data_IF_054682822714
#
_entry.id   IF_054682822714
#
_cell.length_a   1.000
_cell.length_b   1.000
_cell.length_c   1.000
_cell.angle_alpha   90.00
_cell.angle_beta   90.00
_cell.angle_gamma   90.00
#
_symmetry.space_group_name_H-M   'P 1'
#
loop_
_entity.id
_entity.type
_entity.pdbx_description
1 polymer ?
#
# COMPACT_ATOMS: atom_id res chain seq x y z
N UNK A 1 3.74 17.52 -21.37
CA UNK A 1 3.38 16.64 -20.27
C UNK A 1 3.74 17.64 -19.01
N UNK A 2 3.09 17.06 -17.83
CA UNK A 2 3.13 17.68 -16.65
C UNK A 2 3.18 16.24 -15.73
N UNK A 3 4.52 16.45 -15.23
CA UNK A 3 5.01 15.47 -14.47
C UNK A 3 5.82 15.86 -13.14
N UNK A 4 4.99 15.36 -12.05
CA UNK A 4 4.73 15.27 -10.80
C UNK A 4 5.23 14.35 -10.42
N UNK A 5 6.24 14.11 -9.31
CA UNK A 5 7.31 13.63 -8.35
C UNK A 5 6.91 13.45 -7.03
N UNK A 6 7.33 13.21 -6.26
CA UNK A 6 7.06 12.92 -4.56
C UNK A 6 8.10 13.07 -4.34
N UNK A 7 8.20 13.88 -3.03
CA UNK A 7 8.95 14.50 -2.09
C UNK A 7 9.03 13.27 -0.91
N UNK A 8 8.68 12.51 -1.00
CA UNK A 8 8.83 11.02 -0.22
C UNK A 8 9.00 9.80 -0.87
N UNK A 9 9.36 8.56 -0.42
CA UNK A 9 9.31 7.76 -1.75
C UNK A 9 8.16 6.88 -1.81
N UNK A 10 8.06 6.34 -3.33
CA UNK A 10 6.86 6.08 -3.60
C UNK A 10 6.52 6.92 -4.28
N UNK A 11 5.16 6.50 -5.42
CA UNK A 11 4.56 7.17 -6.53
C UNK A 11 3.14 8.09 -5.68
N UNK A 12 3.08 9.13 -6.15
CA UNK A 12 1.83 9.79 -5.63
C UNK A 12 0.19 9.71 -6.54
N UNK A 13 -0.40 9.09 -6.11
CA UNK A 13 -1.68 9.13 -6.62
C UNK A 13 -2.22 10.49 -6.55
N UNK A 14 -2.67 11.04 -7.53
CA UNK A 14 -3.24 12.65 -7.89
C UNK A 14 -4.83 11.90 -8.60
N UNK A 15 -5.80 12.84 -7.95
CA UNK A 15 -7.01 13.25 -8.46
C UNK A 15 -7.06 13.97 -9.76
N UNK A 16 -7.03 13.25 -10.79
CA UNK A 16 -6.91 14.15 -12.36
C UNK A 16 -8.55 14.49 -12.58
N UNK A 17 -9.80 14.49 -11.84
CA UNK A 17 -10.80 14.42 -12.63
C UNK A 17 -11.25 15.72 -12.71
N UNK A 18 -10.60 17.21 -12.23
CA UNK A 18 -10.38 18.35 -12.40
C UNK A 18 -9.67 18.70 -14.06
N UNK A 19 -8.76 17.67 -14.40
CA UNK A 19 -7.33 17.94 -15.65
C UNK A 19 -8.10 18.34 -16.67
N UNK A 20 -8.43 19.28 -17.33
CA UNK A 20 -9.09 19.51 -18.73
C UNK A 20 -8.07 19.62 -19.40
N UNK A 21 -6.82 19.70 -19.15
CA UNK A 21 -5.87 19.50 -20.43
C UNK A 21 -5.43 18.46 -21.31
N UNK A 22 -5.06 18.33 -22.38
CA UNK A 22 -5.01 17.61 -23.51
C UNK A 22 -3.52 16.85 -22.99
N UNK A 23 -2.62 17.62 -22.58
CA UNK A 23 -1.18 16.99 -22.11
C UNK A 23 -1.25 15.86 -21.04
N UNK A 24 -0.40 14.66 -21.53
CA UNK A 24 -0.76 13.62 -20.44
C UNK A 24 0.57 14.67 -19.24
N UNK A 25 -0.32 13.66 -18.28
CA UNK A 25 0.01 13.91 -17.07
C UNK A 25 0.19 12.46 -16.16
N UNK A 26 1.38 12.91 -15.53
CA UNK A 26 2.90 11.53 -15.17
C UNK A 26 2.70 11.92 -13.96
N UNK A 27 2.89 10.84 -12.93
CA UNK A 27 3.12 11.12 -11.58
C UNK A 27 4.53 9.37 -11.66
N UNK A 28 5.67 10.50 -11.03
CA UNK A 28 6.86 9.44 -10.88
C UNK A 28 7.40 9.40 -9.56
N UNK A 29 8.39 8.25 -9.32
CA UNK A 29 9.27 8.46 -7.75
C UNK A 29 9.90 9.41 -7.81
N UNK A 30 10.07 9.63 -6.38
CA UNK A 30 10.96 10.64 -5.95
C UNK A 30 12.66 10.13 -6.59
N UNK A 31 13.09 9.18 -6.79
CA UNK A 31 14.31 9.09 -7.39
C UNK A 31 14.09 9.29 -8.95
N UNK A 32 13.03 8.58 -9.89
CA UNK A 32 13.14 9.33 -11.34
C UNK A 32 13.20 10.75 -11.30
N UNK A 33 12.50 11.48 -10.77
CA UNK A 33 12.07 12.87 -10.71
C UNK A 33 13.47 13.41 -9.81
N UNK A 34 14.05 12.87 -9.44
CA UNK A 34 15.83 13.76 -9.18
C UNK A 34 16.49 13.32 -10.13
N UNK A 35 16.58 12.06 -10.96
CA UNK A 35 17.02 11.62 -12.24
C UNK A 35 16.80 12.73 -12.97
N UNK A 36 15.46 12.85 -13.43
CA UNK A 36 14.87 14.06 -14.45
C UNK A 36 14.81 14.98 -14.43
N UNK A 37 15.34 15.44 -13.31
CA UNK A 37 15.80 17.37 -12.58
C UNK A 37 17.55 17.48 -13.11
N UNK A 38 17.86 16.24 -12.76
CA UNK A 38 19.37 16.29 -12.79
C UNK A 38 20.06 16.16 -14.25
N UNK A 39 19.04 15.72 -15.19
CA UNK A 39 19.40 15.52 -16.86
C UNK A 39 18.61 16.34 -17.37
N UNK A 40 17.84 17.79 -17.01
CA UNK A 40 16.87 18.62 -17.10
C UNK A 40 17.83 19.71 -17.41
N UNK A 41 17.91 20.59 -18.74
CA UNK A 41 18.30 21.95 -18.41
C UNK A 41 17.86 23.32 -17.84
N UNK A 42 18.29 23.51 -16.66
CA UNK A 42 17.44 24.25 -15.75
C UNK A 42 17.41 26.11 -16.66
N UNK A 43 16.57 26.69 -16.45
CA UNK A 43 16.05 27.62 -16.42
C UNK A 43 16.37 28.78 -15.52
N UNK A 44 17.30 30.13 -15.69
CA UNK A 44 17.47 30.77 -14.58
C UNK A 44 16.77 32.22 -14.58
N UNK A 45 16.34 32.85 -13.16
CA UNK A 45 16.25 34.56 -13.81
C UNK A 45 18.08 35.38 -13.55
N UNK A 46 17.52 36.07 -13.72
CA UNK A 46 18.31 37.51 -14.04
C UNK A 46 19.64 36.72 -12.61
N UNK A 47 18.98 36.62 -11.47
CA UNK A 47 20.18 36.50 -10.49
C UNK A 47 20.86 35.08 -10.28
N UNK A 48 20.25 34.24 -11.20
CA UNK A 48 20.81 32.83 -11.30
C UNK A 48 19.98 31.63 -10.30
N UNK A 49 18.67 32.25 -10.03
CA UNK A 49 17.71 31.27 -9.26
C UNK A 49 16.68 30.60 -10.53
N UNK A 50 16.93 29.22 -10.14
CA UNK A 50 16.10 28.27 -10.98
C UNK A 50 14.76 28.41 -11.08
N UNK A 51 14.22 28.82 -12.03
CA UNK A 51 12.26 29.13 -12.03
C UNK A 51 11.85 27.81 -12.75
N UNK A 52 12.72 27.05 -13.56
CA UNK A 52 12.04 25.60 -14.05
C UNK A 52 12.41 24.75 -14.68
N UNK A 53 12.56 24.01 -15.18
CA UNK A 53 13.29 22.92 -16.08
C UNK A 53 12.83 22.40 -17.28
N UNK A 54 13.85 22.48 -18.64
CA UNK A 54 13.26 21.98 -19.37
C UNK A 54 14.35 20.37 -20.46
N UNK A 55 13.42 20.37 -20.94
CA UNK A 55 13.86 18.54 -21.71
C UNK A 55 13.26 18.29 -22.60
N UNK A 56 13.62 17.29 -23.28
CA UNK A 56 12.78 16.36 -24.10
C UNK A 56 12.42 15.09 -23.52
N UNK A 57 11.07 14.90 -23.62
CA UNK A 57 10.88 13.18 -23.34
C UNK A 57 10.13 12.49 -24.03
N UNK A 58 10.74 11.20 -24.89
CA UNK A 58 9.80 10.46 -25.22
C UNK A 58 8.93 9.94 -24.61
N UNK A 59 7.51 9.65 -24.90
CA UNK A 59 6.66 9.10 -23.86
C UNK A 59 6.81 7.92 -24.89
N UNK A 60 6.92 6.50 -24.65
CA UNK A 60 6.25 5.36 -25.55
C UNK A 60 4.85 5.05 -25.32
N UNK A 61 4.16 4.07 -25.56
CA UNK A 61 2.68 3.63 -26.19
C UNK A 61 3.07 2.27 -25.38
N UNK A 62 3.87 1.73 -25.35
CA UNK A 62 4.69 0.13 -25.01
C UNK A 62 4.23 0.55 -23.47
N UNK A 63 2.95 -0.13 -22.79
CA UNK A 63 3.25 -0.54 -21.55
C UNK A 63 3.56 -1.89 -21.45
N UNK A 64 4.58 -1.04 -20.68
CA UNK A 64 5.47 -2.49 -19.77
C UNK A 64 4.74 -2.68 -18.26
N UNK A 65 4.16 -3.94 -18.47
CA UNK A 65 3.78 -4.19 -16.96
C UNK A 65 4.86 -4.84 -16.06
N UNK A 66 5.30 -3.78 -15.56
CA UNK A 66 6.50 -3.85 -14.60
C UNK A 66 5.45 -4.34 -13.51
N UNK A 67 5.06 -6.12 -13.08
CA UNK A 67 4.58 -6.35 -12.19
C UNK A 67 5.82 -5.47 -11.03
N UNK A 68 5.10 -4.43 -10.08
CA UNK A 68 5.93 -3.89 -9.05
C UNK A 68 6.39 -5.82 -8.09
N UNK A 69 7.21 -6.29 -8.02
CA UNK A 69 7.90 -7.05 -7.05
C UNK A 69 8.39 -5.89 -6.54
N UNK A 70 7.86 -4.98 -5.71
CA UNK A 70 9.02 -4.62 -4.75
C UNK A 70 8.82 -5.92 -3.97
N UNK A 71 10.61 -6.08 -3.82
CA UNK A 71 10.78 -6.76 -2.81
C UNK A 71 10.69 -6.80 -1.48
N UNK A 72 9.82 -5.25 -1.17
CA UNK A 72 9.98 -4.87 0.02
C UNK A 72 8.07 -4.35 0.29
N UNK A 73 7.32 -5.62 0.57
CA UNK A 73 6.19 -4.83 0.89
C UNK A 73 6.38 -3.77 1.99
N UNK A 74 5.81 -2.35 1.88
CA UNK A 74 5.99 -1.44 2.57
C UNK A 74 4.37 -1.16 3.43
N UNK A 75 4.64 -0.95 4.89
CA UNK A 75 3.32 -0.14 5.87
C UNK A 75 2.96 1.14 4.62
N UNK A 76 1.29 0.80 4.55
CA UNK A 76 1.34 2.12 4.04
C UNK A 76 1.25 3.34 4.81
N UNK A 77 0.96 4.53 4.41
CA UNK A 77 1.29 5.96 5.02
C UNK A 77 -0.05 6.02 5.88
N UNK A 78 -1.11 5.82 4.95
CA UNK A 78 -2.66 5.82 5.60
C UNK A 78 -2.33 4.56 7.03
N UNK A 79 -1.57 3.92 7.28
CA UNK A 79 -2.06 2.64 8.41
C UNK A 79 -1.74 3.42 10.01
N UNK A 80 -2.45 2.67 10.46
CA UNK A 80 -2.84 3.54 11.86
C UNK A 80 -1.54 3.06 12.50
N UNK A 81 -1.55 3.65 13.54
CA UNK A 81 -0.24 3.17 15.04
C UNK A 81 -1.45 2.68 15.61
N UNK A 82 -0.84 1.48 16.46
CA UNK A 82 -1.17 1.21 17.80
C UNK A 82 -0.50 2.10 19.09
N UNK A 83 -1.06 2.16 19.65
CA UNK A 83 -1.17 1.83 21.05
C UNK A 83 -3.00 2.83 21.13
N UNK A 84 -4.34 2.39 21.27
CA UNK A 84 -5.39 2.92 21.43
C UNK A 84 -5.29 2.94 23.33
N UNK A 85 -6.35 4.29 23.84
CA UNK A 85 -6.11 4.47 24.62
C UNK A 85 -6.08 3.53 25.61
N UNK A 86 -6.20 2.35 25.81
CA UNK A 86 -6.22 1.40 26.66
C UNK A 86 -4.54 0.86 26.72
N UNK A 87 -3.70 1.58 25.92
CA UNK A 87 -2.40 0.95 26.16
C UNK A 87 -2.29 -0.91 25.72
N UNK A 88 -3.13 -1.30 24.75
CA UNK A 88 -3.60 -2.28 24.70
C UNK A 88 -2.34 -2.66 23.01
N UNK A 89 -1.58 -3.62 22.78
CA UNK A 89 -0.83 -3.43 21.86
C UNK A 89 -1.34 -3.83 20.36
N UNK A 90 -1.70 -2.89 19.59
CA UNK A 90 -2.59 -3.11 18.41
C UNK A 90 -1.35 -2.74 17.18
N UNK A 91 -1.82 -2.93 15.85
CA UNK A 91 -2.59 -3.94 15.59
C UNK A 91 -1.57 -5.32 15.67
N UNK A 92 -2.98 -6.60 15.76
CA UNK A 92 -2.44 -7.89 15.62
C UNK A 92 -1.15 -8.33 14.88
N UNK A 93 -2.33 -7.83 13.07
CA UNK A 93 -1.39 -7.73 12.47
C UNK A 93 -1.79 -7.27 11.34
N UNK A 94 -1.28 -7.03 10.10
CA UNK A 94 -1.43 -6.32 9.07
C UNK A 94 -1.98 -7.39 7.93
N UNK A 95 -2.66 -6.65 6.86
CA UNK A 95 -2.91 -7.16 5.60
C UNK A 95 -2.61 -6.42 4.85
N UNK A 96 -2.71 -6.68 3.26
CA UNK A 96 -2.55 -5.59 1.59
C UNK A 96 -3.53 -4.57 2.11
N UNK A 97 -3.76 -3.52 2.03
CA UNK A 97 -4.46 -2.91 1.97
C UNK A 97 -4.46 -1.85 0.86
N UNK A 98 -3.20 -1.40 -0.02
CA UNK A 98 -2.70 -0.84 -1.21
C UNK A 98 -3.05 -1.26 -2.37
N UNK A 99 -3.83 -0.39 -2.93
CA UNK A 99 -3.91 -0.67 -4.81
C UNK A 99 -4.48 -2.07 -4.55
N UNK A 100 -6.03 -2.31 -3.93
CA UNK A 100 -6.34 -3.39 -4.04
C UNK A 100 -7.91 -3.54 -5.29
N UNK A 101 -7.31 -4.61 -6.25
CA UNK A 101 -8.75 -4.51 -7.19
C UNK A 101 -9.61 -5.51 -6.77
N UNK A 102 -10.61 -4.62 -6.90
CA UNK A 102 -11.69 -6.01 -6.37
C UNK A 102 -13.04 -5.30 -7.16
N UNK A 103 -14.20 -5.78 -6.33
CA UNK A 103 -15.55 -6.06 -7.09
C UNK A 103 -15.92 -4.59 -6.91
N UNK A 104 -16.82 -3.60 -7.53
CA UNK A 104 -17.24 -2.38 -7.61
C UNK A 104 -19.04 -2.77 -6.94
N UNK A 105 -18.93 -2.88 -6.07
CA UNK A 105 -20.68 -3.29 -5.19
C UNK A 105 -21.33 -1.65 -5.34
N UNK A 106 -20.88 -0.67 -5.63
CA UNK A 106 -22.04 0.37 -5.65
C UNK A 106 -22.25 0.52 -7.70
N UNK A 107 -21.85 -0.33 -8.21
CA UNK A 107 -22.93 -0.43 -9.63
C UNK A 107 -23.70 -1.39 -10.11
N UNK A 108 -24.78 -1.50 -10.05
CA UNK A 108 -25.88 -2.17 -10.77
C UNK A 108 -25.94 -3.19 -12.09
N UNK A 109 -25.83 -3.37 -12.18
CA UNK A 109 -25.97 -4.98 -13.27
C UNK A 109 -24.65 -5.27 -14.37
N UNK A 110 -23.64 -4.66 -13.39
CA UNK A 110 -22.31 -4.26 -14.68
C UNK A 110 -21.77 -5.11 -13.75
N UNK A 111 -20.28 -5.81 -14.91
CA UNK A 111 -19.30 -6.62 -14.09
C UNK A 111 -17.99 -5.23 -13.85
N UNK A 112 -18.20 -4.63 -12.56
CA UNK A 112 -17.77 -3.57 -12.05
C UNK A 112 -16.49 -3.39 -11.47
N UNK A 113 -15.05 -3.36 -11.71
CA UNK A 113 -14.28 -3.37 -10.60
C UNK A 113 -13.33 -1.85 -10.43
N UNK A 114 -13.05 -1.71 -9.21
CA UNK A 114 -12.11 -0.60 -8.71
C UNK A 114 -10.98 -0.74 -8.31
N UNK A 115 -9.83 0.05 -8.08
CA UNK A 115 -8.85 -0.38 -7.49
C UNK A 115 -8.89 0.75 -6.29
N UNK A 116 -9.11 0.52 -5.14
CA UNK A 116 -8.83 1.43 -3.52
C UNK A 116 -7.94 0.78 -3.00
N UNK A 117 -7.64 1.85 -2.46
CA UNK A 117 -6.53 1.85 -1.15
C UNK A 117 -7.07 2.65 0.38
N UNK A 118 -6.77 1.59 1.34
CA UNK A 118 -6.77 2.23 2.38
C UNK A 118 -7.18 0.81 3.50
N UNK A 119 -6.99 0.84 4.63
CA UNK A 119 -7.63 -0.15 6.13
C UNK A 119 -8.40 -0.40 5.75
N UNK A 120 -9.32 -0.32 5.06
CA UNK A 120 -10.61 -0.64 4.89
C UNK A 120 -10.78 -1.49 3.82
N UNK A 121 -9.65 -1.87 2.95
CA UNK A 121 -9.24 -3.22 2.15
C UNK A 121 -8.74 -4.12 2.77
N UNK A 122 -7.83 -3.54 3.62
CA UNK A 122 -7.34 -4.91 4.12
C UNK A 122 -7.91 -5.59 5.56
N UNK A 123 -8.83 -5.26 5.98
CA UNK A 123 -9.72 -5.53 7.38
C UNK A 123 -10.89 -6.69 6.57
N UNK A 124 -11.55 -6.51 5.65
CA UNK A 124 -11.95 -7.57 5.18
C UNK A 124 -10.87 -9.06 4.70
N UNK A 125 -9.73 -8.69 4.30
CA UNK A 125 -8.56 -9.41 4.08
C UNK A 125 -8.66 -10.26 5.17
N UNK A 126 -8.28 -9.84 6.13
CA UNK A 126 -7.64 -10.05 7.36
C UNK A 126 -9.50 -11.66 7.97
N UNK A 127 -10.56 -10.52 7.61
CA UNK A 127 -11.44 -11.26 8.18
C UNK A 127 -11.85 -12.53 7.03
N UNK A 128 -11.49 -12.12 6.15
CA UNK A 128 -11.69 -13.71 5.29
C UNK A 128 -10.32 -14.85 5.44
N UNK A 129 -9.09 -14.81 5.63
CA UNK A 129 -8.52 -15.69 6.60
C UNK A 129 -8.87 -16.02 7.76
N UNK A 130 -9.53 -14.98 9.11
CA UNK A 130 -10.46 -15.72 9.90
C UNK A 130 -11.54 -16.80 9.89
N UNK A 131 -11.91 -16.57 8.83
CA UNK A 131 -13.01 -17.49 8.37
C UNK A 131 -12.34 -18.80 7.74
N UNK A 132 -11.77 -18.50 6.83
CA UNK A 132 -10.67 -19.91 6.35
C UNK A 132 -10.52 -21.02 7.87
N UNK A 133 -9.20 -20.28 8.58
CA UNK A 133 -8.57 -20.53 9.65
C UNK A 133 -10.19 -21.24 10.82
N UNK A 134 -11.02 -20.26 11.08
CA UNK A 134 -12.13 -20.83 11.61
C UNK A 134 -12.80 -22.06 11.52
N UNK A 135 -12.96 -22.17 9.76
CA UNK A 135 -13.43 -23.48 9.42
C UNK A 135 -12.90 -24.83 9.42
N UNK A 136 -11.59 -24.57 9.69
CA UNK A 136 -10.54 -25.45 9.86
C UNK A 136 -10.50 -25.91 11.25
N UNK A 137 -10.68 -24.86 11.90
CA UNK A 137 -10.53 -25.41 13.60
C UNK A 137 -11.79 -26.16 14.08
N UNK A 138 -12.72 -26.04 13.59
CA UNK A 138 -14.22 -26.61 13.18
C UNK A 138 -14.28 -27.95 13.24
N UNK A 139 -13.51 -27.93 11.70
CA UNK A 139 -13.34 -29.49 11.35
C UNK A 139 -12.63 -30.47 12.30
N UNK A 140 -11.01 -29.97 12.79
CA UNK A 140 -10.66 -30.48 13.84
C UNK A 140 -11.15 -30.28 14.77
N UNK A 141 -12.29 -29.90 14.91
CA UNK A 141 -12.62 -29.74 16.72
C UNK A 141 -11.57 -29.23 17.62
N UNK A 142 -11.04 -28.90 17.03
CA UNK A 142 -9.62 -28.25 18.00
C UNK A 142 -10.09 -26.76 18.96
N UNK A 143 -10.79 -26.49 18.96
CA UNK A 143 -11.62 -25.32 19.97
C UNK A 143 -11.80 -26.16 20.71
N UNK A 144 -12.61 -27.10 21.23
CA UNK A 144 -13.34 -27.84 22.25
C UNK A 144 -11.93 -28.96 22.59
N UNK A 145 -11.16 -29.64 21.88
CA UNK A 145 -9.98 -30.06 22.47
C UNK A 145 -8.79 -29.56 23.14
N UNK A 146 -8.82 -28.24 22.93
CA UNK A 146 -7.83 -27.12 23.97
C UNK A 146 -8.39 -26.79 24.71
N UNK A 147 -9.68 -26.76 24.61
CA UNK A 147 -10.64 -26.02 25.55
C UNK A 147 -10.20 -24.27 25.82
N UNK A 148 -10.36 -24.13 24.39
CA UNK A 148 -9.90 -22.39 23.60
C UNK A 148 -11.16 -22.02 23.16
N UNK A 149 -11.09 -20.70 23.14
CA UNK A 149 -12.15 -19.89 22.10
C UNK A 149 -11.95 -20.03 20.47
N UNK A 150 -12.29 -20.47 19.87
CA UNK A 150 -11.93 -19.95 18.71
C UNK A 150 -11.16 -18.67 18.34
N UNK A 151 -11.79 -17.69 18.59
CA UNK A 151 -11.29 -16.32 18.13
C UNK A 151 -9.63 -16.03 18.96
N UNK A 152 -9.82 -16.96 19.83
CA UNK A 152 -8.15 -16.78 20.48
C UNK A 152 -7.24 -17.62 19.88
N UNK A 153 -8.02 -19.08 18.97
CA UNK A 153 -7.04 -19.46 18.58
C UNK A 153 -6.57 -18.92 16.94
N UNK A 154 -7.84 -18.05 16.27
CA UNK A 154 -7.79 -18.18 15.13
C UNK A 154 -6.87 -16.79 15.53
N UNK A 155 -6.75 -16.10 16.28
CA UNK A 155 -6.07 -15.10 16.43
C UNK A 155 -4.54 -15.27 16.81
N UNK A 156 -4.01 -16.28 17.51
CA UNK A 156 -2.94 -16.70 17.96
C UNK A 156 -2.39 -17.62 16.31
N UNK A 157 -3.08 -18.09 15.76
CA UNK A 157 -3.02 -19.05 14.78
C UNK A 157 -2.04 -17.59 13.88
N UNK A 158 -3.24 -16.89 13.21
CA UNK A 158 -2.65 -15.59 12.20
C UNK A 158 -1.45 -14.94 12.65
N UNK A 159 -1.38 -14.57 14.02
CA UNK A 159 0.30 -13.81 14.89
C UNK A 159 1.25 -14.68 14.59
N UNK A 160 1.15 -15.85 15.24
CA UNK A 160 2.18 -16.81 14.71
C UNK A 160 2.30 -17.49 13.46
N UNK A 161 2.26 -16.65 12.44
CA UNK A 161 2.33 -17.25 11.05
C UNK A 161 2.72 -16.13 10.22
N UNK A 162 2.42 -14.97 10.95
CA UNK A 162 2.42 -13.70 10.23
C UNK A 162 4.38 -13.57 10.14
N UNK A 163 4.54 -12.94 8.93
CA UNK A 163 5.88 -12.53 8.54
C UNK A 163 6.28 -10.93 9.32
N UNK A 164 6.99 -10.66 10.10
CA UNK A 164 7.66 -9.55 10.25
C UNK A 164 8.01 -8.93 9.12
N UNK A 165 7.69 -7.75 8.97
CA UNK A 165 8.12 -6.80 7.78
C UNK A 165 9.05 -5.85 7.66
N UNK A 166 10.05 -5.84 6.98
CA UNK A 166 11.26 -4.98 7.42
C UNK A 166 10.76 -3.08 6.56
N UNK A 167 11.59 -2.40 6.87
CA UNK A 167 10.98 -1.11 6.63
C UNK A 167 12.49 -0.96 5.63
N UNK A 168 13.57 -1.04 5.89
CA UNK A 168 15.19 -1.51 5.49
C UNK A 168 15.76 -2.93 5.98
N UNK A 169 16.61 -2.76 4.85
CA UNK A 169 17.45 -4.19 5.59
C UNK A 169 18.02 -4.11 6.38
N UNK A 170 17.49 -5.43 7.53
CA UNK A 170 17.86 -5.59 9.06
C UNK A 170 17.38 -4.80 9.83
N UNK A 171 16.00 -3.99 9.41
CA UNK A 171 15.15 -2.83 10.20
C UNK A 171 13.86 -3.45 10.18
N UNK A 172 13.06 -3.63 11.06
CA UNK A 172 11.68 -3.96 10.62
C UNK A 172 11.22 -2.97 11.30
N UNK A 173 9.54 -2.76 10.76
CA UNK A 173 8.75 -2.07 11.12
C UNK A 173 8.56 -2.23 13.00
N UNK A 174 8.19 -0.85 13.63
CA UNK A 174 7.48 -1.32 14.94
C UNK A 174 6.72 -1.81 15.12
N UNK A 175 6.43 -3.14 15.94
CA UNK A 175 5.21 -3.57 16.46
C UNK A 175 3.89 -3.05 16.38
N UNK A 176 4.61 -1.57 16.90
CA UNK A 176 2.81 -0.82 17.46
C UNK A 176 2.50 -0.12 15.72
N UNK A 177 3.40 -0.81 14.70
CA UNK A 177 2.96 0.10 13.31
C UNK A 177 2.52 -1.73 12.49
N UNK A 178 3.13 -3.07 12.77
CA UNK A 178 2.79 -4.10 12.68
C UNK A 178 2.18 -5.38 12.67
N UNK A 179 2.45 -4.88 14.31
CA UNK A 179 1.64 -6.19 15.07
C UNK A 179 3.28 -7.45 15.14
N UNK A 180 2.72 -8.72 14.79
CA UNK A 180 3.06 -9.67 14.33
C UNK A 180 3.79 -9.76 12.99
N UNK A 181 2.89 -9.18 11.91
CA UNK A 181 3.70 -8.73 10.67
C UNK A 181 2.59 -9.07 9.56
N UNK A 182 2.96 -9.68 8.26
CA UNK A 182 1.97 -9.41 7.55
C UNK A 182 1.60 -11.01 7.33
N UNK A 183 0.03 -11.19 7.34
CA UNK A 183 -0.24 -12.35 7.30
C UNK A 183 -1.22 -13.11 6.25
#
# INVERSE_FOLDING_TARGET
ATIIYNNQAGVIQVDLSSYTKTNPCVTITKSDGAWVKEHAIPVTDENGKVLYYTGTMALSSEFGTSLYHSEYYSVSSFSSWGTAGALERKPDIIAPGGSIYSVDGTIEGGQAYVTMSGTSMAAPQAAGMAAVVGQWLEEEGLATKLNLSPRTLIQSLLMSTAVPMEQEVGRYYPVIRQGAGLS
#
